data_IF_048501499821
#
_entry.id   IF_048501499821
#
_cell.length_a   1.000
_cell.length_b   1.000
_cell.length_c   1.000
_cell.angle_alpha   90.00
_cell.angle_beta   90.00
_cell.angle_gamma   90.00
#
_symmetry.space_group_name_H-M   'P 1'
#
loop_
_entity.id
_entity.type
_entity.pdbx_description
1 polymer ?
#
# COMPACT_ATOMS: atom_id res chain seq x y z
N UNK A 1 22.30 14.38 3.20
CA UNK A 1 21.91 13.23 2.79
C UNK A 1 23.18 12.82 1.92
N UNK A 2 23.81 11.76 2.44
CA UNK A 2 24.85 11.38 1.79
C UNK A 2 24.34 10.71 -0.07
N UNK A 3 25.63 10.86 -0.99
CA UNK A 3 25.04 10.20 -1.88
C UNK A 3 24.93 9.21 -2.41
N UNK A 4 25.21 8.08 -1.88
CA UNK A 4 24.63 7.04 -1.46
C UNK A 4 23.22 6.66 -1.75
N UNK A 5 22.67 7.49 -0.27
CA UNK A 5 21.11 7.44 -0.37
C UNK A 5 20.28 8.03 -1.30
N UNK A 6 20.89 9.41 -1.82
CA UNK A 6 20.12 9.54 -3.05
C UNK A 6 20.04 8.26 -4.02
N UNK A 7 20.75 7.69 -4.44
CA UNK A 7 21.27 6.42 -5.49
C UNK A 7 20.53 5.53 -4.89
N UNK A 8 20.32 5.24 -3.59
CA UNK A 8 19.18 3.94 -3.49
C UNK A 8 17.57 4.36 -3.67
N UNK A 9 17.49 5.67 -3.19
CA UNK A 9 16.06 6.05 -3.35
C UNK A 9 15.60 6.33 -4.91
N UNK A 10 16.86 6.15 -6.19
CA UNK A 10 16.24 6.39 -7.29
C UNK A 10 16.11 4.59 -7.53
N UNK A 11 16.75 4.06 -7.36
CA UNK A 11 16.77 2.20 -7.41
C UNK A 11 15.38 2.17 -6.66
N UNK A 12 15.07 2.35 -5.62
CA UNK A 12 13.80 1.82 -5.43
C UNK A 12 12.68 2.90 -6.32
N UNK A 13 12.34 3.90 -6.55
CA UNK A 13 11.38 4.40 -7.12
C UNK A 13 11.45 3.87 -8.60
N UNK A 14 12.63 3.57 -9.46
CA UNK A 14 12.73 2.97 -10.66
C UNK A 14 12.46 1.33 -10.44
N UNK A 15 13.10 0.61 -9.32
CA UNK A 15 12.19 -0.80 -9.27
C UNK A 15 11.09 -0.74 -9.18
N UNK A 16 9.91 0.29 -8.03
CA UNK A 16 8.81 0.32 -7.63
C UNK A 16 7.77 0.50 -8.44
N UNK A 17 8.63 1.26 -9.70
CA UNK A 17 7.74 1.78 -11.39
C UNK A 17 7.64 1.00 -12.26
N UNK A 18 8.71 -0.17 -12.45
CA UNK A 18 9.20 -1.57 -13.21
C UNK A 18 8.19 -2.55 -12.76
N UNK A 19 7.89 -2.89 -11.23
CA UNK A 19 7.21 -3.83 -10.90
C UNK A 19 5.87 -3.35 -11.44
N UNK A 20 5.37 -2.26 -11.42
CA UNK A 20 3.98 -1.76 -11.68
C UNK A 20 3.29 -1.57 -12.88
N UNK A 21 4.21 -1.53 -14.08
CA UNK A 21 3.92 -2.05 -15.22
C UNK A 21 4.14 -3.32 -16.11
N UNK A 22 3.07 -3.57 -16.17
CA UNK A 22 3.18 -4.88 -17.41
C UNK A 22 3.54 -4.52 -18.72
N UNK A 23 4.78 -4.91 -19.56
CA UNK A 23 6.11 -4.50 -20.51
C UNK A 23 4.86 -5.56 -21.45
N UNK A 24 4.76 -5.39 -22.63
CA UNK A 24 4.71 -3.81 -23.44
C UNK A 24 3.81 -2.75 -22.45
N UNK A 25 4.25 -1.41 -22.80
CA UNK A 25 3.49 -0.30 -22.28
C UNK A 25 2.06 0.14 -23.13
N UNK A 26 0.88 -0.92 -22.92
CA UNK A 26 0.15 -0.39 -24.47
C UNK A 26 -0.88 0.69 -23.95
N UNK A 27 -1.06 1.36 -23.21
CA UNK A 27 -1.76 2.66 -22.98
C UNK A 27 -1.65 3.55 -21.84
N UNK A 28 -0.90 4.72 -22.73
CA UNK A 28 -0.80 6.42 -21.39
C UNK A 28 -1.84 6.85 -20.90
N UNK A 29 -2.76 6.42 -21.51
CA UNK A 29 -3.88 6.95 -20.15
C UNK A 29 -4.01 6.65 -18.87
N UNK A 30 -2.67 6.50 -18.33
CA UNK A 30 -1.85 6.16 -16.89
C UNK A 30 -1.81 8.40 -16.24
N UNK A 31 -1.66 9.00 -17.15
CA UNK A 31 -1.93 10.48 -16.89
C UNK A 31 -2.52 10.71 -15.91
N UNK A 32 -4.01 10.55 -16.73
CA UNK A 32 -4.84 10.91 -16.16
C UNK A 32 -5.15 10.53 -14.65
N UNK A 33 -4.57 11.26 -13.64
CA UNK A 33 -4.37 10.30 -12.15
C UNK A 33 -3.15 11.16 -11.60
N UNK A 34 -1.98 11.07 -12.19
CA UNK A 34 -0.68 11.05 -12.05
C UNK A 34 -0.62 12.16 -11.08
N UNK A 35 -0.97 13.56 -11.04
CA UNK A 35 -0.85 14.36 -10.15
C UNK A 35 -1.57 14.15 -8.85
N UNK A 36 -3.46 14.00 -8.89
CA UNK A 36 -3.81 13.37 -7.49
C UNK A 36 -2.93 12.32 -6.49
N UNK A 37 -1.86 11.16 -7.24
CA UNK A 37 -1.05 10.46 -7.07
C UNK A 37 0.17 10.88 -6.28
N UNK A 38 0.83 11.97 -7.03
CA UNK A 38 1.84 12.48 -6.32
C UNK A 38 1.39 13.51 -5.58
N UNK A 39 0.43 14.22 -5.42
CA UNK A 39 0.29 15.11 -4.41
C UNK A 39 -0.22 13.77 -2.66
N UNK A 40 -0.66 12.98 -3.49
CA UNK A 40 -0.92 12.06 -2.52
C UNK A 40 0.15 11.43 -1.55
N UNK A 41 1.09 11.23 -2.53
CA UNK A 41 2.53 11.07 -2.22
C UNK A 41 3.26 11.84 -0.92
N UNK A 42 3.09 13.22 -1.30
CA UNK A 42 3.31 14.15 -0.53
C UNK A 42 2.98 14.13 0.69
N UNK A 43 1.45 14.42 0.89
CA UNK A 43 0.65 13.93 1.66
C UNK A 43 1.30 13.05 2.87
N UNK A 44 1.62 11.89 2.02
CA UNK A 44 2.22 10.87 2.96
C UNK A 44 3.14 10.87 3.46
N UNK A 45 3.88 11.49 2.83
CA UNK A 45 5.12 12.20 3.31
C UNK A 45 5.24 12.89 4.73
N UNK A 46 4.62 13.88 4.22
CA UNK A 46 4.94 14.61 5.49
C UNK A 46 3.79 14.13 6.30
N UNK A 47 3.01 13.16 6.33
CA UNK A 47 1.98 12.41 7.39
C UNK A 47 3.47 11.44 8.49
N UNK A 48 4.07 10.81 7.62
CA UNK A 48 5.38 9.59 7.79
C UNK A 48 6.30 10.63 8.78
N UNK A 49 6.53 11.33 8.47
CA UNK A 49 7.07 12.80 9.07
C UNK A 49 7.09 13.12 10.46
N UNK A 50 5.84 13.31 10.51
CA UNK A 50 5.15 13.93 11.61
C UNK A 50 4.88 12.87 12.55
N UNK A 51 4.62 11.50 11.87
CA UNK A 51 4.49 10.68 12.66
C UNK A 51 5.91 10.11 13.53
N UNK A 52 6.64 10.05 12.93
CA UNK A 52 8.13 10.16 13.23
C UNK A 52 8.55 11.16 14.23
N UNK A 53 7.85 12.41 14.25
CA UNK A 53 8.39 13.44 15.37
C UNK A 53 7.63 13.14 16.47
N UNK A 54 6.73 12.82 16.29
CA UNK A 54 5.42 12.21 17.71
C UNK A 54 6.05 11.24 18.14
N UNK A 55 6.29 10.37 17.63
CA UNK A 55 6.85 9.14 18.11
C UNK A 55 7.90 8.86 18.97
N UNK A 56 8.62 9.96 18.76
CA UNK A 56 10.77 10.37 19.37
C UNK A 56 10.11 11.11 20.46
N UNK A 57 8.80 12.14 20.44
CA UNK A 57 8.64 13.16 21.65
C UNK A 57 7.87 12.55 22.28
N UNK A 58 6.83 11.91 22.26
CA UNK A 58 5.40 11.57 22.79
C UNK A 58 5.40 9.65 23.26
N UNK A 59 6.42 8.99 22.77
CA UNK A 59 6.32 7.60 22.59
C UNK A 59 5.40 6.93 21.97
N UNK A 60 5.31 5.17 21.75
CA UNK A 60 5.07 4.61 21.01
C UNK A 60 3.49 4.44 20.87
N UNK A 61 2.62 4.86 22.47
CA UNK A 61 1.29 4.57 22.66
C UNK A 61 0.25 5.62 22.58
N UNK A 62 1.05 7.21 23.36
CA UNK A 62 0.84 8.39 22.95
C UNK A 62 0.45 8.27 21.34
N UNK A 63 1.67 8.98 20.51
CA UNK A 63 1.84 8.71 19.00
C UNK A 63 0.75 7.67 18.21
N UNK A 64 0.25 7.02 18.82
CA UNK A 64 -0.46 5.57 18.65
C UNK A 64 -1.73 6.32 18.29
N UNK A 65 -2.27 6.60 19.32
CA UNK A 65 -3.78 7.32 20.02
C UNK A 65 -3.94 8.67 19.13
N UNK A 66 -3.05 9.45 18.94
CA UNK A 66 -2.84 10.49 18.18
C UNK A 66 -3.32 10.10 16.69
N UNK A 67 -2.75 9.48 16.05
CA UNK A 67 -2.63 9.05 14.53
C UNK A 67 -3.92 8.34 14.68
N UNK A 68 -4.55 7.78 15.66
CA UNK A 68 -6.06 6.79 15.50
C UNK A 68 -7.10 7.83 15.55
N UNK A 69 -6.91 8.82 16.60
CA UNK A 69 -7.88 9.95 16.10
C UNK A 69 -7.80 10.49 15.04
N UNK A 70 -6.43 11.15 14.19
CA UNK A 70 -6.70 11.76 13.37
C UNK A 70 -7.14 11.35 12.36
N UNK A 71 -6.89 9.83 12.15
CA UNK A 71 -7.17 9.02 10.99
C UNK A 71 -9.19 8.96 11.29
N UNK A 72 -9.60 9.37 12.44
CA UNK A 72 -11.07 8.87 12.98
C UNK A 72 -12.10 10.40 12.52
N UNK A 73 -11.05 11.03 12.59
CA UNK A 73 -11.39 13.01 12.86
C UNK A 73 -11.23 13.27 11.12
N UNK A 74 -10.09 12.68 10.22
CA UNK A 74 -10.18 12.80 8.80
C UNK A 74 -10.73 11.62 8.32
N UNK A 75 -11.59 11.05 8.59
CA UNK A 75 -12.90 10.16 7.93
C UNK A 75 -14.43 10.58 8.72
N UNK A 76 -14.51 11.15 9.62
CA UNK A 76 -15.58 12.15 10.30
C UNK A 76 -15.81 13.38 8.89
N UNK A 77 -14.23 13.93 8.90
CA UNK A 77 -14.73 15.36 7.97
C UNK A 77 -15.09 15.03 6.30
N UNK A 78 -14.91 13.96 5.86
CA UNK A 78 -15.52 13.24 4.48
C UNK A 78 -17.05 13.55 4.66
N UNK A 79 -18.24 13.33 5.85
CA UNK A 79 -19.26 13.46 6.16
C UNK A 79 -19.93 15.45 6.11
N UNK A 80 -18.75 16.15 5.82
CA UNK A 80 -19.42 17.75 5.70
C UNK A 80 -19.55 17.37 4.35
N UNK A 81 -18.81 16.63 3.52
CA UNK A 81 -19.19 17.09 2.00
C UNK A 81 -19.98 16.25 1.98
N UNK A 82 -21.34 16.80 1.23
CA UNK A 82 -22.35 16.36 0.64
C UNK A 82 -22.56 15.04 -0.70
N UNK A 83 -21.48 15.36 -1.18
CA UNK A 83 -21.35 14.03 -1.96
C UNK A 83 -20.83 12.97 -1.47
N UNK A 84 -19.82 12.66 -0.27
CA UNK A 84 -19.51 11.62 0.39
C UNK A 84 -20.45 10.88 1.24
N UNK A 85 -21.45 12.09 1.76
CA UNK A 85 -22.15 11.90 3.06
C UNK A 85 -23.48 10.86 2.51
N UNK A 86 -23.96 10.89 1.03
CA UNK A 86 -24.94 10.65 0.37
C UNK A 86 -24.76 8.99 -0.04
N UNK A 87 -23.05 9.18 0.18
CA UNK A 87 -22.73 7.46 -0.69
C UNK A 87 -22.45 6.94 0.72
N UNK A 88 -21.90 7.36 1.75
CA UNK A 88 -21.57 6.71 2.86
C UNK A 88 -23.45 6.24 3.68
N UNK A 89 -23.93 6.85 4.00
CA UNK A 89 -25.37 7.06 4.89
C UNK A 89 -26.51 5.90 3.27
N UNK A 90 -25.91 5.98 2.12
CA UNK A 90 -27.14 4.96 1.27
C UNK A 90 -26.43 3.64 2.07
N UNK A 91 -24.83 3.49 1.81
CA UNK A 91 -24.60 2.59 2.41
C UNK A 91 -25.15 1.48 3.90
N UNK A 92 -25.36 2.16 4.34
CA UNK A 92 -25.63 1.62 5.78
C UNK A 92 -27.49 1.89 5.82
N UNK A 93 -28.27 2.75 4.68
CA UNK A 93 -29.69 2.29 4.63
C UNK A 93 -30.56 1.29 3.56
N UNK A 94 -29.25 0.89 2.74
CA UNK A 94 -30.57 -0.19 1.65
C UNK A 94 -29.11 -0.80 1.27
N UNK A 95 -29.27 -2.07 1.88
CA UNK A 95 -28.52 -3.32 1.01
C UNK A 95 -29.39 -4.08 -0.39
N UNK A 96 -30.33 -2.88 -0.75
CA UNK A 96 -31.42 -3.19 -1.58
C UNK A 96 -31.22 -2.78 -3.13
N UNK A 97 -29.76 -2.16 -3.44
CA UNK A 97 -29.86 -1.89 -4.42
C UNK A 97 -28.72 -2.54 -5.25
N UNK A 98 -27.99 -3.26 -5.17
CA UNK A 98 -27.38 -4.39 -5.32
C UNK A 98 -27.60 -6.08 -5.55
N UNK A 99 -29.02 -6.40 -6.01
CA UNK A 99 -29.41 -7.92 -5.69
C UNK A 99 -29.14 -8.59 -6.65
N UNK A 100 -27.82 -8.37 -7.26
CA UNK A 100 -26.47 -9.32 -7.15
C UNK A 100 -25.37 -9.88 -6.51
N UNK A 101 -25.69 -9.69 -5.31
CA UNK A 101 -24.70 -9.83 -4.15
C UNK A 101 -24.99 -11.02 -3.25
N UNK A 102 -26.49 -11.14 -4.07
CA UNK A 102 -27.36 -12.00 -2.66
C UNK A 102 -27.12 -13.43 -2.81
N UNK A 103 -26.14 -13.84 -2.18
CA UNK A 103 -24.91 -14.82 -2.01
C UNK A 103 -23.98 -14.57 -1.36
N UNK A 104 -24.06 -13.77 -0.08
CA UNK A 104 -22.86 -14.29 0.40
C UNK A 104 -22.96 -15.73 1.36
N UNK A 105 -22.09 -16.19 0.66
CA UNK A 105 -21.10 -17.59 1.28
C UNK A 105 -20.77 -16.84 2.58
N UNK A 106 -20.72 -17.82 3.85
CA UNK A 106 -20.02 -17.38 5.19
C UNK A 106 -18.87 -17.18 4.67
N UNK A 107 -18.24 -17.63 3.73
CA UNK A 107 -16.69 -17.37 3.48
C UNK A 107 -15.87 -16.12 2.60
N UNK A 108 -17.05 -15.48 2.66
CA UNK A 108 -17.01 -13.95 1.92
C UNK A 108 -16.60 -13.39 3.28
N UNK A 109 -17.59 -13.37 4.16
CA UNK A 109 -17.82 -12.75 5.47
C UNK A 109 -16.58 -12.94 6.51
N UNK A 110 -15.93 -14.24 6.17
CA UNK A 110 -14.68 -14.70 6.69
C UNK A 110 -13.51 -14.35 6.49
N UNK A 111 -13.63 -14.18 5.10
CA UNK A 111 -12.06 -13.47 4.12
C UNK A 111 -12.36 -11.96 4.71
N UNK A 112 -13.00 -11.46 5.00
CA UNK A 112 -13.32 -9.88 4.89
C UNK A 112 -13.30 -9.90 6.41
N UNK A 113 -13.11 -10.60 7.42
CA UNK A 113 -12.93 -10.11 8.68
C UNK A 113 -11.27 -10.27 9.02
N UNK A 114 -10.38 -11.06 8.01
CA UNK A 114 -9.31 -11.78 8.22
C UNK A 114 -8.63 -10.67 7.49
N UNK A 115 -9.03 -10.07 6.31
CA UNK A 115 -8.78 -9.05 5.44
C UNK A 115 -8.25 -7.91 6.55
N UNK A 116 -9.27 -7.26 7.74
CA UNK A 116 -9.52 -6.33 8.63
C UNK A 116 -8.56 -6.88 9.49
N UNK A 117 -8.87 -7.81 10.04
CA UNK A 117 -6.89 -8.12 11.10
C UNK A 117 -6.07 -7.88 10.30
N UNK A 118 -5.49 -8.68 9.87
CA UNK A 118 -4.35 -8.38 9.01
C UNK A 118 -4.03 -7.39 8.42
N UNK A 119 -4.72 -5.77 8.06
CA UNK A 119 -4.75 -4.84 8.08
C UNK A 119 -4.16 -4.24 9.40
N UNK A 120 -5.15 -4.44 10.10
CA UNK A 120 -5.20 -3.50 11.72
C UNK A 120 -3.80 -4.26 11.96
N UNK A 121 -3.41 -5.34 12.30
CA UNK A 121 -2.47 -5.70 12.51
C UNK A 121 -0.82 -5.25 12.03
N UNK A 122 -0.61 -5.20 10.66
CA UNK A 122 -0.14 -4.47 9.91
C UNK A 122 0.48 -3.27 10.48
N UNK A 123 -0.99 -2.33 10.40
CA UNK A 123 -0.86 -1.29 10.24
C UNK A 123 -0.18 -0.68 11.91
N UNK A 124 -0.54 -1.61 12.89
CA UNK A 124 0.30 -1.21 14.31
C UNK A 124 1.63 -1.75 14.41
N UNK A 125 2.09 -2.55 13.45
CA UNK A 125 3.66 -3.39 13.27
C UNK A 125 4.15 -2.32 12.59
N UNK A 126 3.74 -1.75 11.93
CA UNK A 126 4.22 -0.64 11.11
C UNK A 126 4.53 0.56 12.03
N UNK A 127 3.92 1.08 12.86
CA UNK A 127 3.84 2.27 13.43
C UNK A 127 4.82 1.80 14.61
N UNK A 128 4.55 0.88 15.11
CA UNK A 128 5.72 0.21 15.54
C UNK A 128 7.03 0.46 15.73
N UNK A 129 7.07 -0.26 14.51
CA UNK A 129 8.86 -0.38 13.77
C UNK A 129 9.22 1.32 13.02
N UNK A 130 7.87 2.09 12.71
CA UNK A 130 8.28 3.56 12.75
C UNK A 130 8.96 4.19 14.34
N UNK A 131 8.14 3.63 15.31
CA UNK A 131 9.09 4.29 16.36
C UNK A 131 10.22 3.91 16.62
N UNK A 132 10.41 2.82 16.63
CA UNK A 132 11.86 1.81 16.89
C UNK A 132 12.97 2.50 16.18
N UNK A 133 12.80 3.12 15.13
CA UNK A 133 13.78 3.24 13.67
C UNK A 133 12.97 4.62 13.31
N UNK A 134 13.11 4.96 11.91
CA UNK A 134 12.86 6.23 11.15
C UNK A 134 11.96 5.67 10.38
N UNK A 135 10.64 6.43 9.84
CA UNK A 135 9.66 6.30 8.97
C UNK A 135 10.50 5.99 7.60
N UNK A 136 11.45 6.83 7.32
CA UNK A 136 12.29 6.31 6.22
C UNK A 136 13.23 5.38 6.33
N UNK A 137 13.73 4.47 7.25
CA UNK A 137 13.90 3.18 7.09
C UNK A 137 12.60 2.49 6.83
N UNK A 138 11.71 2.54 7.44
CA UNK A 138 11.02 1.52 7.93
C UNK A 138 10.09 2.02 6.23
N UNK A 139 10.10 2.56 5.66
CA UNK A 139 9.18 3.01 4.39
C UNK A 139 10.31 2.47 2.66
N UNK A 140 11.35 2.30 3.10
CA UNK A 140 11.96 1.50 2.13
C UNK A 140 11.90 0.16 2.41
N UNK A 141 12.14 -0.45 3.61
CA UNK A 141 11.92 -1.99 3.91
C UNK A 141 10.33 -2.05 3.30
N UNK A 142 9.31 -1.22 3.46
CA UNK A 142 7.92 -1.61 2.47
C UNK A 142 8.13 -2.17 1.38
N UNK A 143 9.18 -1.47 0.84
CA UNK A 143 9.27 -1.95 -1.08
C UNK A 143 9.56 -3.34 -1.04
N UNK A 144 10.51 -3.75 -0.07
CA UNK A 144 10.50 -5.66 0.06
C UNK A 144 8.98 -6.20 -0.09
N UNK A 145 8.08 -6.08 0.30
CA UNK A 145 6.63 -6.23 0.21
C UNK A 145 6.45 -7.08 -1.27
N UNK A 146 6.88 -6.10 -2.10
CA UNK A 146 7.10 -6.05 -3.29
C UNK A 146 6.90 -8.07 -3.87
N UNK A 147 8.22 -8.39 -3.09
CA UNK A 147 8.64 -9.50 -3.68
C UNK A 147 7.92 -10.53 -2.90
N UNK A 148 7.71 -10.22 -1.82
CA UNK A 148 6.71 -11.64 -0.87
C UNK A 148 4.84 -11.43 -1.59
N UNK A 149 4.47 -10.43 -2.21
CA UNK A 149 3.56 -10.56 -3.06
C UNK A 149 3.33 -11.16 -4.62
N UNK A 150 4.30 -10.45 -5.02
CA UNK A 150 5.20 -11.83 -6.08
C UNK A 150 5.51 -12.98 -5.59
N UNK A 151 5.79 -13.85 -5.02
CA UNK A 151 6.08 -15.05 -4.51
C UNK A 151 4.76 -15.65 -3.84
N UNK A 152 3.90 -15.00 -3.33
CA UNK A 152 2.64 -15.32 -3.19
C UNK A 152 1.55 -15.55 -4.45
N UNK A 153 2.14 -14.62 -5.24
CA UNK A 153 1.15 -14.94 -6.75
C UNK A 153 1.69 -16.13 -7.52
N UNK A 154 3.07 -15.86 -7.55
CA UNK A 154 3.92 -17.16 -8.03
C UNK A 154 3.19 -18.38 -7.47
N UNK A 155 3.03 -18.68 -6.44
CA UNK A 155 2.64 -19.89 -5.24
C UNK A 155 1.02 -20.03 -5.73
N UNK A 156 0.50 -18.62 -6.00
CA UNK A 156 -0.89 -19.11 -6.05
C UNK A 156 -1.01 -19.20 -7.69
N UNK A 157 -0.73 -19.09 -8.43
CA UNK A 157 -0.76 -19.16 -9.87
C UNK A 157 -0.59 -20.62 -10.10
N UNK A 158 0.38 -21.16 -10.00
CA UNK A 158 0.60 -22.52 -9.59
C UNK A 158 -0.96 -23.62 -9.09
N UNK A 159 -1.33 -23.43 -8.19
CA UNK A 159 -2.55 -23.97 -7.44
C UNK A 159 -4.00 -23.07 -8.53
N UNK A 160 -4.09 -22.02 -8.60
CA UNK A 160 -5.12 -21.32 -9.07
C UNK A 160 -5.19 -20.69 -10.59
N UNK A 161 -4.52 -21.15 -11.38
CA UNK A 161 -4.58 -21.15 -12.75
C UNK A 161 -5.77 -20.29 -13.64
N UNK A 162 -6.87 -20.73 -12.87
CA UNK A 162 -8.14 -19.95 -13.74
C UNK A 162 -8.53 -19.44 -13.07
N UNK A 163 -7.99 -18.63 -12.21
CA UNK A 163 -8.06 -17.24 -12.08
C UNK A 163 -7.29 -16.25 -11.91
N UNK A 164 -6.00 -16.52 -11.99
CA UNK A 164 -4.84 -16.16 -12.55
C UNK A 164 -4.88 -16.42 -13.85
N UNK A 165 -5.90 -15.78 -14.59
CA UNK A 165 -5.24 -15.74 -16.42
C UNK A 165 -4.28 -14.91 -16.67
N UNK A 166 -3.19 -14.51 -15.73
CA UNK A 166 -2.17 -14.26 -16.52
C UNK A 166 -1.23 -15.16 -17.30
N UNK A 167 -1.48 -14.69 -18.84
CA UNK A 167 -0.55 -15.07 -19.56
C UNK A 167 0.63 -14.84 -19.63
N UNK A 168 1.34 -15.18 -18.34
CA UNK A 168 2.66 -14.56 -17.79
C UNK A 168 3.40 -15.03 -18.85
N UNK A 169 3.97 -14.16 -19.81
CA UNK A 169 5.27 -14.90 -20.66
C UNK A 169 6.40 -15.09 -20.05
N UNK A 170 7.55 -15.96 -20.35
CA UNK A 170 8.65 -15.74 -19.70
C UNK A 170 9.23 -14.55 -19.33
N UNK A 171 8.88 -13.37 -20.62
CA UNK A 171 9.52 -12.31 -20.26
C UNK A 171 8.66 -11.42 -19.05
N UNK A 172 7.48 -11.39 -18.59
CA UNK A 172 7.05 -10.78 -17.74
C UNK A 172 7.32 -10.92 -16.40
N UNK A 173 7.49 -12.30 -16.18
CA UNK A 173 8.26 -13.05 -14.86
C UNK A 173 9.68 -12.29 -14.92
N UNK A 174 10.45 -12.71 -16.20
CA UNK A 174 12.10 -11.96 -16.36
C UNK A 174 11.52 -10.69 -15.58
N UNK A 175 10.81 -9.45 -16.09
CA UNK A 175 10.79 -8.33 -15.57
C UNK A 175 10.50 -8.00 -13.78
N UNK A 176 9.22 -8.53 -14.06
CA UNK A 176 9.06 -8.70 -11.95
C UNK A 176 10.44 -8.80 -10.95
N UNK A 177 11.10 -10.19 -11.80
CA UNK A 177 12.05 -10.35 -10.96
C UNK A 177 13.33 -9.71 -11.22
N UNK A 178 13.58 -9.18 -12.26
CA UNK A 178 14.61 -8.08 -12.66
C UNK A 178 13.83 -6.81 -11.26
N UNK A 179 12.79 -6.47 -11.45
CA UNK A 179 12.67 -5.40 -10.69
C UNK A 179 12.48 -5.21 -9.50
N UNK A 180 12.28 -6.38 -8.61
CA UNK A 180 12.83 -7.10 -7.47
C UNK A 180 14.62 -6.45 -6.86
N UNK A 181 15.09 -7.28 -8.07
CA UNK A 181 16.76 -7.06 -8.04
C UNK A 181 16.90 -5.47 -7.53
N UNK A 182 16.49 -4.89 -8.72
CA UNK A 182 16.69 -3.50 -8.37
C UNK A 182 16.49 -2.92 -7.01
N UNK A 183 14.95 -3.10 -6.90
CA UNK A 183 14.53 -2.97 -5.67
C UNK A 183 15.57 -3.28 -4.41
N UNK A 184 16.18 -4.28 -4.29
CA UNK A 184 16.74 -5.00 -3.17
C UNK A 184 18.25 -4.01 -3.88
N UNK A 185 18.41 -3.84 -4.43
CA UNK A 185 19.74 -3.26 -4.68
C UNK A 185 19.45 -1.70 -3.97
N UNK A 186 18.81 -1.45 -4.41
CA UNK A 186 18.37 0.54 -3.90
C UNK A 186 18.25 -0.17 -2.11
N UNK A 187 17.73 -0.77 -1.64
CA UNK A 187 17.67 -1.02 -0.17
C UNK A 187 18.59 -1.25 0.63
N UNK A 188 20.00 -1.84 -0.52
CA UNK A 188 21.07 -2.09 0.19
C UNK A 188 22.01 -0.42 0.47
N UNK A 189 22.18 0.26 -0.82
CA UNK A 189 22.34 1.64 -0.81
C UNK A 189 22.03 2.88 0.14
N UNK A 190 20.37 2.39 0.23
CA UNK A 190 19.57 3.41 1.61
C UNK A 190 20.19 2.88 3.21
N UNK A 191 20.37 1.74 3.36
CA UNK A 191 20.74 0.87 4.44
C UNK A 191 22.32 0.73 5.39
N UNK A 192 23.39 1.61 3.81
CA UNK A 192 24.82 1.40 3.72
C UNK A 192 24.94 2.87 4.17
#
# INVERSE_FOLDING_TARGET
PSGRILIGIIFLVAGGFLVSFDLPIRSVKIFKGFSYSLLSGIFFAIAYLLFDYVYKSGGFLNGFIWTRIGLFIGGLSLMTFPFFRKDIISSFKGGEKKKNVRKKKIGTIAIFILNKIFGGSSSVLINLAISLSSASLVNALGSIQFVFVLALAALASLKYNHIFEEKLYFWDWAQKIGAIAIIAVGLVFVSI
#
